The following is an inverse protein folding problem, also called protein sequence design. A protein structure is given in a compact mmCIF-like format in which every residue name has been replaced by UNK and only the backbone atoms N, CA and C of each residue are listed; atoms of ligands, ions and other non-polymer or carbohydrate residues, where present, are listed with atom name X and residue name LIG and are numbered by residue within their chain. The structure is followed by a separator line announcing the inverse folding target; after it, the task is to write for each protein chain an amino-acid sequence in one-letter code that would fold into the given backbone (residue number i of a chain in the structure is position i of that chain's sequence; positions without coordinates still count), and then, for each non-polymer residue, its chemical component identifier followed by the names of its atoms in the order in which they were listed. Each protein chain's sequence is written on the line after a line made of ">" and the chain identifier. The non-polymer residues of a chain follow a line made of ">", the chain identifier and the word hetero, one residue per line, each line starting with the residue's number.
data_IF_800484240530
#
_entry.id   IF_800484240530
#
_cell.length_a   1.000
_cell.length_b   1.000
_cell.length_c   1.000
_cell.angle_alpha   90.00
_cell.angle_beta   90.00
_cell.angle_gamma   90.00
#
_symmetry.space_group_name_H-M   'P 1'
#
loop_
_entity.id
_entity.type
_entity.pdbx_description
1 polymer ?
#
# COMPACT_ATOMS: atom_id res chain seq x y z
N UNK A 1 -0.87 -12.42 18.26
CA UNK A 1 -1.33 -10.85 17.89
C UNK A 1 -2.99 -11.02 18.09
N UNK A 2 -3.68 -11.63 16.97
CA UNK A 2 -4.65 -11.78 16.34
C UNK A 2 -5.74 -12.77 16.96
N UNK A 3 -5.18 -13.83 17.93
CA UNK A 3 -5.89 -14.59 19.28
C UNK A 3 -5.86 -13.44 20.29
N UNK A 4 -5.25 -12.73 20.57
CA UNK A 4 -5.56 -12.02 21.81
C UNK A 4 -6.36 -11.03 21.41
N UNK A 5 -6.59 -10.40 20.50
CA UNK A 5 -7.50 -9.32 20.30
C UNK A 5 -9.18 -9.86 19.81
N UNK A 6 -8.87 -10.51 19.30
CA UNK A 6 -9.76 -12.46 19.19
C UNK A 6 -10.46 -12.11 20.46
N UNK A 7 -9.53 -12.70 21.45
CA UNK A 7 -10.22 -12.87 23.20
C UNK A 7 -10.66 -11.67 23.85
N UNK A 8 -10.01 -10.46 23.61
CA UNK A 8 -10.62 -9.19 24.23
C UNK A 8 -12.11 -8.71 23.67
N UNK A 9 -11.87 -8.61 22.14
CA UNK A 9 -13.24 -8.50 21.37
C UNK A 9 -14.20 -9.12 21.89
N UNK A 10 -14.32 -10.91 22.01
CA UNK A 10 -15.45 -11.88 21.93
C UNK A 10 -15.82 -11.57 23.86
N UNK A 11 -15.01 -11.28 25.18
CA UNK A 11 -15.13 -10.83 26.01
C UNK A 11 -16.05 -8.91 26.32
N UNK A 12 -15.75 -8.30 25.43
CA UNK A 12 -16.61 -7.11 25.12
C UNK A 12 -17.78 -7.54 24.39
N UNK A 13 -17.94 -8.33 23.64
CA UNK A 13 -18.78 -8.49 22.62
C UNK A 13 -20.25 -8.93 23.31
N UNK A 14 -21.00 -8.94 23.87
CA UNK A 14 -22.45 -9.42 24.18
C UNK A 14 -22.98 -10.06 22.87
N UNK A 15 -22.65 -10.96 22.64
CA UNK A 15 -23.05 -12.05 21.60
C UNK A 15 -23.25 -11.13 20.06
N UNK A 16 -22.50 -10.11 19.80
CA UNK A 16 -21.76 -9.66 18.51
C UNK A 16 -20.89 -10.65 18.12
N UNK A 17 -21.08 -11.30 16.81
CA UNK A 17 -19.73 -11.72 15.90
C UNK A 17 -18.50 -11.02 15.44
N UNK A 18 -17.34 -11.88 15.47
CA UNK A 18 -16.23 -10.60 16.05
C UNK A 18 -16.18 -10.37 14.16
N UNK A 19 -15.15 -9.45 13.78
CA UNK A 19 -15.21 -9.17 12.57
C UNK A 19 -13.61 -9.33 12.83
N UNK A 20 -13.49 -10.23 12.20
CA UNK A 20 -11.95 -10.64 12.02
C UNK A 20 -11.10 -9.60 11.52
N UNK A 21 -11.79 -8.61 10.71
CA UNK A 21 -11.25 -8.44 9.53
C UNK A 21 -10.97 -7.02 10.08
N UNK A 22 -11.64 -6.30 11.02
CA UNK A 22 -11.44 -4.87 11.67
C UNK A 22 -10.54 -5.39 12.75
N UNK A 23 -10.54 -6.26 12.95
CA UNK A 23 -9.49 -6.73 14.23
C UNK A 23 -8.40 -6.99 14.00
N UNK A 24 -7.97 -7.32 12.72
CA UNK A 24 -6.35 -7.32 11.96
C UNK A 24 -6.29 -5.59 11.97
N UNK A 25 -6.91 -4.82 11.59
CA UNK A 25 -6.82 -3.51 11.01
C UNK A 25 -7.03 -2.44 12.67
N UNK A 26 -6.76 -2.96 13.60
CA UNK A 26 -7.31 -1.92 14.89
C UNK A 26 -5.48 -1.65 15.21
N UNK A 27 -4.78 -2.72 14.66
CA UNK A 27 -2.99 -1.84 14.56
C UNK A 27 -2.71 -1.56 13.76
N UNK A 28 -3.54 -1.44 12.14
CA UNK A 28 -2.57 -0.92 11.22
C UNK A 28 -4.19 -0.51 10.70
N UNK A 29 -4.65 0.67 11.07
CA UNK A 29 -6.15 1.28 10.08
C UNK A 29 -6.12 1.43 9.06
N UNK A 30 -7.21 1.45 8.41
CA UNK A 30 -7.09 2.20 7.35
C UNK A 30 -6.56 3.52 6.75
N UNK A 31 -5.78 3.96 5.71
CA UNK A 31 -5.23 5.12 6.04
C UNK A 31 -6.48 6.28 6.28
N UNK A 32 -6.17 6.98 7.44
CA UNK A 32 -6.77 8.78 7.27
C UNK A 32 -6.97 9.43 5.97
N UNK A 33 -7.39 9.96 5.50
CA UNK A 33 -7.65 10.60 4.12
C UNK A 33 -6.87 9.84 2.79
N UNK A 34 -7.37 8.78 2.74
CA UNK A 34 -7.18 8.25 1.62
C UNK A 34 -7.42 8.62 0.14
N UNK A 35 -9.19 9.41 0.37
CA UNK A 35 -9.09 9.93 -0.82
C UNK A 35 -8.25 11.48 -1.24
N UNK A 36 -8.02 11.86 -0.42
CA UNK A 36 -7.20 13.15 -0.78
C UNK A 36 -5.97 12.89 -1.00
N UNK A 37 -5.15 11.99 -0.76
CA UNK A 37 -3.63 11.15 -1.05
C UNK A 37 -4.12 10.58 -2.46
N UNK A 38 -5.18 9.77 -2.84
CA UNK A 38 -5.34 9.36 -4.48
C UNK A 38 -5.64 10.60 -5.18
N UNK A 39 -6.10 11.35 -4.96
CA UNK A 39 -6.44 12.69 -5.69
C UNK A 39 -5.10 13.55 -6.05
N UNK A 40 -4.51 13.84 -4.97
CA UNK A 40 -3.08 14.43 -4.75
C UNK A 40 -1.86 13.41 -6.02
N UNK A 41 -2.14 12.28 -5.61
CA UNK A 41 -1.38 11.22 -6.35
C UNK A 41 -1.60 11.19 -8.09
N UNK A 42 -2.74 10.96 -8.34
CA UNK A 42 -3.09 11.14 -9.55
C UNK A 42 -2.90 12.48 -10.44
N UNK A 43 -2.95 13.38 -9.85
CA UNK A 43 -2.87 15.21 -9.79
C UNK A 43 -1.40 15.34 -10.05
N UNK A 44 -0.78 14.82 -8.98
CA UNK A 44 0.68 15.03 -9.69
C UNK A 44 1.56 14.16 -10.61
N UNK A 45 0.97 13.08 -11.09
CA UNK A 45 1.59 12.23 -12.09
C UNK A 45 0.88 12.05 -13.51
N UNK A 46 -0.51 13.06 -13.67
CA UNK A 46 -1.42 13.15 -14.18
C UNK A 46 -0.73 13.36 -16.02
N UNK A 47 0.29 13.78 -16.14
CA UNK A 47 1.44 13.48 -17.53
C UNK A 47 2.03 12.24 -16.86
N UNK A 48 2.18 11.57 -16.24
CA UNK A 48 2.73 10.21 -16.49
C UNK A 48 2.76 9.01 -16.92
N UNK A 49 3.21 8.98 -17.96
CA UNK A 49 3.42 7.10 -18.57
C UNK A 49 3.38 6.21 -17.82
N UNK A 50 1.87 6.20 -16.82
CA UNK A 50 1.64 5.05 -15.90
C UNK A 50 0.12 4.60 -16.00
N UNK A 51 0.00 3.13 -15.60
CA UNK A 51 -1.32 3.09 -15.14
C UNK A 51 -2.01 3.13 -13.70
N UNK A 52 -2.74 4.52 -13.63
CA UNK A 52 -2.63 4.40 -12.41
C UNK A 52 -3.68 3.81 -11.66
N UNK A 53 -4.89 2.94 -11.97
CA UNK A 53 -6.00 2.43 -11.84
C UNK A 53 -5.30 0.81 -11.29
N UNK A 54 -4.07 0.50 -11.94
CA UNK A 54 -3.33 -0.61 -12.02
C UNK A 54 -2.21 -0.59 -10.25
N UNK A 55 -1.79 0.38 -10.65
CA UNK A 55 -0.54 1.08 -9.31
C UNK A 55 -1.62 1.49 -7.76
N UNK A 56 -2.89 1.86 -8.27
CA UNK A 56 -3.49 2.25 -6.86
C UNK A 56 -4.22 0.78 -6.01
N UNK A 57 -4.72 0.14 -7.08
CA UNK A 57 -5.08 -1.29 -7.03
C UNK A 57 -4.19 -2.10 -6.10
N UNK A 58 -2.94 -1.88 -6.91
CA UNK A 58 -1.80 -2.77 -6.51
C UNK A 58 -1.38 -2.54 -5.42
N UNK A 59 -1.50 -1.32 -5.01
CA UNK A 59 -1.12 -0.31 -3.41
C UNK A 59 -2.14 -0.53 -2.14
N UNK A 60 -3.30 -0.98 -2.72
CA UNK A 60 -4.51 -1.26 -1.72
C UNK A 60 -3.89 -2.51 -1.51
N UNK A 61 -3.84 -3.44 -2.46
CA UNK A 61 -3.33 -4.70 -1.82
C UNK A 61 -2.43 -5.23 -1.58
N UNK A 62 -1.62 -4.29 -1.51
CA UNK A 62 -0.29 -4.42 -0.33
C UNK A 62 -0.41 -3.98 0.93
N UNK A 63 -1.43 -2.87 0.88
CA UNK A 63 -2.23 -2.62 2.61
C UNK A 63 -2.79 -3.65 2.80
N UNK A 64 -3.65 -4.42 2.22
CA UNK A 64 -4.92 -5.02 3.00
C UNK A 64 -4.22 -6.53 2.81
N UNK A 65 -2.99 -6.83 2.24
CA UNK A 65 -2.52 -8.62 2.77
C UNK A 65 -1.08 -7.97 2.58
N UNK A 66 -0.29 -6.94 3.71
CA UNK A 66 1.07 -6.93 3.91
C UNK A 66 1.89 -8.37 4.37
N UNK A 67 3.22 -8.49 4.27
CA UNK A 67 3.70 -9.97 4.41
C UNK A 67 3.20 -10.34 6.35
N UNK A 68 3.18 -11.76 5.94
CA UNK A 68 2.65 -12.08 6.98
C UNK A 68 1.11 -11.96 7.65
N UNK A 69 0.29 -10.95 6.79
CA UNK A 69 -1.04 -10.93 7.39
C UNK A 69 -1.99 -12.33 6.56
N UNK A 70 -2.56 -12.48 7.24
CA UNK A 70 -4.13 -13.36 6.71
C UNK A 70 -4.58 -13.49 5.31
N UNK A 71 -4.87 -13.78 4.28
CA UNK A 71 -5.71 -13.39 3.24
C UNK A 71 -6.94 -13.31 3.74
N UNK A 72 -7.54 -12.54 3.45
CA UNK A 72 -9.12 -12.03 3.82
C UNK A 72 -9.53 -11.94 1.96
N UNK A 73 -10.82 -12.42 1.55
CA UNK A 73 -11.68 -12.25 0.34
C UNK A 73 -11.61 -10.73 -0.34
N UNK A 74 -10.95 -10.80 -1.19
CA UNK A 74 -10.74 -9.79 -1.82
C UNK A 74 -11.80 -8.47 -2.32
N UNK A 75 -12.80 -9.29 -2.24
CA UNK A 75 -14.18 -8.52 -2.76
C UNK A 75 -14.37 -7.46 -1.36
N UNK A 76 -15.07 -8.80 -0.33
CA UNK A 76 -15.40 -7.94 1.10
C UNK A 76 -13.99 -7.08 1.46
N UNK A 77 -12.99 -7.39 1.70
CA UNK A 77 -12.08 -6.44 1.65
C UNK A 77 -12.10 -5.37 1.41
N UNK A 78 -12.21 -4.77 -0.29
CA UNK A 78 -12.31 -3.60 -1.03
C UNK A 78 -14.11 -2.85 -0.54
N UNK A 79 -14.74 -3.60 -0.58
CA UNK A 79 -16.24 -3.15 -0.02
C UNK A 79 -16.19 -2.55 1.36
N UNK A 80 -15.45 -3.33 2.41
CA UNK A 80 -15.51 -2.42 3.74
C UNK A 80 -14.40 -1.70 3.95
N UNK A 81 -13.43 -1.61 3.19
CA UNK A 81 -12.50 -1.23 3.34
C UNK A 81 -11.39 0.41 2.65
N UNK A 82 -12.13 0.44 0.83
CA UNK A 82 -11.66 0.95 0.18
C UNK A 82 -12.88 2.13 -0.51
N UNK A 83 -14.04 1.35 -0.67
CA UNK A 83 -15.10 1.51 -1.73
C UNK A 83 -15.16 2.87 -1.01
N UNK A 84 -15.36 3.52 0.21
CA UNK A 84 -16.13 4.66 0.32
C UNK A 84 -15.14 5.71 -0.13
N UNK A 85 -13.78 5.65 0.04
CA UNK A 85 -12.52 6.89 -0.28
C UNK A 85 -12.65 6.77 -2.06
N UNK A 86 -12.94 5.63 -2.78
CA UNK A 86 -12.66 5.46 -4.00
C UNK A 86 -13.68 6.07 -4.58
N UNK A 87 -14.68 6.11 -4.48
CA UNK A 87 -16.09 6.45 -4.69
C UNK A 87 -16.40 8.49 -4.59
N UNK A 88 -15.26 9.04 -3.39
CA UNK A 88 -15.20 10.02 -3.67
C UNK A 88 -14.29 10.71 -4.44
N UNK A 89 -12.93 9.73 -4.49
CA UNK A 89 -11.67 10.15 -4.95
C UNK A 89 -11.89 10.07 -6.83
N UNK A 90 -13.22 9.49 -7.07
CA UNK A 90 -13.76 9.16 -8.49
C UNK A 90 -14.89 10.51 -8.59
N UNK A 91 -15.78 10.83 -7.76
CA UNK A 91 -16.05 11.89 -8.08
C UNK A 91 -15.49 13.41 -7.52
N UNK A 92 -14.46 13.59 -6.88
CA UNK A 92 -13.51 14.49 -7.23
C UNK A 92 -12.48 14.86 -7.78
N UNK A 93 -12.19 13.82 -8.89
CA UNK A 93 -11.96 13.75 -9.93
C UNK A 93 -12.35 14.23 -11.57
N UNK A 94 -13.87 13.97 -11.23
CA UNK A 94 -15.00 13.90 -12.01
C UNK A 94 -14.77 12.29 -13.05
N UNK A 95 -14.04 11.57 -12.86
CA UNK A 95 -13.93 10.49 -13.52
C UNK A 95 -14.32 9.19 -13.37
N UNK A 96 -15.68 8.96 -14.10
CA UNK A 96 -16.63 8.06 -13.69
C UNK A 96 -16.14 6.93 -14.44
N UNK A 97 -16.79 5.80 -13.21
CA UNK A 97 -16.65 4.61 -13.44
C UNK A 97 -14.91 4.24 -12.53
N UNK A 98 -14.02 5.46 -11.77
CA UNK A 98 -13.19 5.16 -11.74
C UNK A 98 -12.58 3.91 -10.43
N UNK A 99 -13.91 3.72 -9.78
CA UNK A 99 -13.61 3.42 -8.60
C UNK A 99 -13.79 1.71 -9.15
N UNK A 100 -15.13 1.67 -9.86
CA UNK A 100 -14.85 0.10 -10.34
C UNK A 100 -14.09 -0.53 -10.88
N UNK A 101 -12.94 0.19 -11.93
CA UNK A 101 -12.00 -0.33 -12.58
C UNK A 101 -10.82 -0.62 -11.45
N UNK A 102 -10.87 0.42 -10.32
CA UNK A 102 -9.49 -0.11 -9.21
C UNK A 102 -10.43 -1.40 -8.76
N UNK A 103 -11.44 -1.67 -8.27
CA UNK A 103 -12.18 -2.35 -7.74
C UNK A 103 -11.47 -4.04 -8.32
N UNK A 104 -11.74 -3.75 -9.83
CA UNK A 104 -11.62 -5.26 -10.68
C UNK A 104 -10.59 -5.52 -10.84
N UNK A 105 -9.83 -4.40 -11.31
CA UNK A 105 -8.22 -4.29 -10.78
C UNK A 105 -7.98 -5.11 -9.45
N UNK A 106 -8.18 -4.46 -8.10
CA UNK A 106 -7.51 -5.11 -6.95
C UNK A 106 -7.97 -6.72 -6.87
N UNK A 107 -9.28 -6.59 -7.13
CA UNK A 107 -9.77 -8.58 -6.98
C UNK A 107 -8.40 -9.00 -7.75
N UNK A 108 -8.64 -8.95 -9.32
CA UNK A 108 -8.01 -9.55 -10.57
C UNK A 108 -6.84 -9.66 -9.75
N UNK A 109 -5.61 -9.00 -9.65
CA UNK A 109 -4.41 -8.61 -8.81
C UNK A 109 -4.16 -9.59 -8.06
N UNK A 110 -5.12 -9.36 -6.86
CA UNK A 110 -5.20 -9.98 -5.04
C UNK A 110 -4.91 -11.82 -5.60
N UNK A 111 -5.56 -11.94 -6.29
CA UNK A 111 -6.65 -13.64 -6.87
C UNK A 111 -5.28 -13.83 -7.49
N UNK A 112 -4.74 -13.46 -8.98
CA UNK A 112 -3.62 -13.89 -9.49
C UNK A 112 -2.07 -14.38 -8.74
N UNK A 113 -1.96 -13.44 -7.72
CA UNK A 113 -0.69 -13.41 -6.20
C UNK A 113 -1.49 -14.34 -4.99
N UNK A 114 -2.50 -14.54 -5.05
CA UNK A 114 -3.42 -15.50 -3.84
C UNK A 114 -2.02 -16.16 -3.10
N UNK A 115 -1.65 -16.88 -3.31
CA UNK A 115 0.04 -17.80 -2.91
C UNK A 115 0.97 -17.17 -2.79
N UNK A 116 1.60 -15.68 -3.67
CA UNK A 116 2.27 -14.98 -3.31
C UNK A 116 2.50 -13.87 -2.32
N UNK A 117 3.30 -13.34 -2.26
CA UNK A 117 3.79 -11.78 -1.75
C UNK A 117 2.91 -11.12 -2.49
N UNK A 118 2.09 -10.01 -1.85
CA UNK A 118 1.64 -8.55 -2.16
C UNK A 118 3.12 -7.56 -2.45
N UNK A 119 3.79 -7.62 -1.49
CA UNK A 119 5.16 -6.79 -1.88
C UNK A 119 5.92 -7.11 -3.06
N UNK A 120 5.69 -8.02 -2.97
CA UNK A 120 6.80 -8.98 -4.51
C UNK A 120 6.02 -8.44 -5.50
N UNK A 121 4.44 -8.69 -5.55
CA UNK A 121 4.15 -8.36 -7.00
C UNK A 121 4.00 -6.67 -7.30
N UNK A 122 3.41 -5.93 -5.98
CA UNK A 122 3.53 -4.85 -6.51
C UNK A 122 4.81 -3.72 -6.47
N UNK A 123 6.33 -4.31 -5.84
CA UNK A 123 7.11 -4.18 -6.60
C UNK A 123 7.58 -4.37 -7.78
N UNK A 124 7.08 -5.67 -8.36
CA UNK A 124 7.37 -5.98 -9.66
C UNK A 124 6.56 -4.75 -10.49
N UNK A 125 5.14 -4.92 -10.41
CA UNK A 125 4.90 -3.51 -10.85
C UNK A 125 5.39 -2.21 -11.31
N UNK A 126 5.67 -1.56 -10.13
CA UNK A 126 6.58 -0.36 -10.01
C UNK A 126 7.68 -0.36 -10.70
N UNK A 127 8.40 -1.65 -11.15
CA UNK A 127 9.66 -1.57 -11.47
C UNK A 127 9.31 -1.38 -13.28
N UNK A 128 8.21 -1.82 -13.63
CA UNK A 128 7.48 -1.22 -15.01
C UNK A 128 7.64 -0.21 -15.71
N UNK A 129 7.24 0.74 -14.62
CA UNK A 129 7.41 1.78 -14.95
C UNK A 129 8.38 2.99 -14.34
N UNK A 130 9.44 2.46 -14.62
CA UNK A 130 11.29 3.39 -13.34
C UNK A 130 11.50 4.11 -14.17
N UNK A 131 11.13 4.05 -15.64
CA UNK A 131 10.89 5.53 -16.19
C UNK A 131 10.54 6.85 -16.33
N UNK A 132 9.24 6.83 -16.00
CA UNK A 132 8.30 7.83 -15.61
C UNK A 132 8.78 7.90 -14.14
N UNK A 133 8.83 7.21 -13.51
CA UNK A 133 9.10 7.20 -11.85
C UNK A 133 10.26 8.51 -11.67
N UNK A 134 11.02 8.69 -12.59
CA UNK A 134 11.98 9.39 -12.23
C UNK A 134 11.88 10.81 -11.84
N UNK A 135 10.59 11.62 -12.86
CA UNK A 135 10.74 12.86 -13.03
C UNK A 135 9.61 13.16 -11.73
N UNK A 136 8.93 11.89 -11.02
CA UNK A 136 8.06 12.60 -10.39
C UNK A 136 8.82 12.01 -8.70
N UNK A 137 8.35 13.43 -8.08
CA UNK A 137 9.36 12.73 -6.65
C UNK A 137 8.41 13.84 -5.88
N UNK A 138 8.04 13.13 -5.10
CA UNK A 138 7.24 13.83 -3.32
C UNK A 138 7.98 13.74 -2.17
N UNK A 139 7.27 14.67 -1.36
CA UNK A 139 7.70 14.86 -0.26
C UNK A 139 7.62 14.19 1.12
N UNK A 140 5.74 14.05 1.09
CA UNK A 140 5.26 14.14 1.80
C UNK A 140 3.67 12.12 1.66
N UNK A 141 4.13 12.33 0.33
CA UNK A 141 3.44 10.37 0.55
C UNK A 141 4.19 10.00 -0.03
N UNK A 142 4.23 8.32 0.51
CA UNK A 142 4.96 7.41 0.46
C UNK A 142 4.41 6.98 -0.87
N UNK A 143 4.64 7.40 -2.37
CA UNK A 143 4.69 7.28 -4.15
C UNK A 143 4.46 5.18 -4.14
N UNK A 144 5.19 4.46 -3.26
CA UNK A 144 5.26 3.23 -3.32
C UNK A 144 3.74 2.47 -2.61
N UNK A 145 3.43 2.45 -1.30
CA UNK A 145 2.38 2.40 -0.91
C UNK A 145 0.96 3.52 -0.90
N UNK A 146 1.42 4.65 -1.38
CA UNK A 146 -0.16 5.75 -1.71
C UNK A 146 -1.31 5.67 -0.46
N UNK A 147 -0.92 5.05 0.73
CA UNK A 147 -1.20 5.13 2.00
C UNK A 147 -0.82 6.08 3.01
N UNK A 148 0.64 5.62 3.52
CA UNK A 148 1.61 6.63 4.67
C UNK A 148 2.43 7.74 4.02
N UNK A 149 2.36 8.29 5.00
CA UNK A 149 3.29 9.79 4.82
C UNK A 149 4.82 9.02 4.55
N UNK A 150 5.47 9.81 3.76
CA UNK A 150 6.65 9.10 3.36
C UNK A 150 7.71 9.89 4.40
N UNK A 151 8.64 9.83 5.00
CA UNK A 151 9.98 9.68 6.59
C UNK A 151 10.86 9.76 5.99
N UNK A 152 11.65 8.54 5.01
CA UNK A 152 13.01 8.55 4.84
C UNK A 152 13.64 8.49 3.60
N UNK A 153 14.22 9.50 2.53
CA UNK A 153 14.43 9.80 1.52
C UNK A 153 15.81 8.91 0.91
N UNK A 154 16.18 8.78 -0.17
CA UNK A 154 17.17 7.73 -1.02
C UNK A 154 18.03 9.11 -1.14
N UNK A 155 18.88 8.53 -2.23
CA UNK A 155 19.98 9.24 -2.74
C UNK A 155 19.41 10.01 -3.83
N UNK A 156 18.23 8.92 -4.99
CA UNK A 156 17.27 9.29 -5.96
C UNK A 156 16.46 10.72 -5.23
N UNK A 157 16.26 11.44 -4.41
CA UNK A 157 15.11 11.76 -3.79
C UNK A 157 13.63 10.93 -3.75
N UNK A 158 13.71 9.92 -4.19
CA UNK A 158 12.44 9.22 -3.52
C UNK A 158 12.35 9.13 -2.50
N UNK A 159 10.92 9.50 -1.81
CA UNK A 159 10.72 9.05 -0.23
C UNK A 159 9.90 7.64 0.32
N UNK A 160 10.09 7.11 1.10
CA UNK A 160 9.11 5.72 1.42
C UNK A 160 8.93 6.10 3.18
N UNK A 161 8.13 5.38 3.54
CA UNK A 161 7.60 5.49 4.55
C UNK A 161 8.05 4.37 5.22
N UNK A 162 8.66 4.46 6.59
CA UNK A 162 8.93 3.32 7.42
C UNK A 162 8.61 1.54 6.92
N UNK A 163 7.36 1.82 7.17
CA UNK A 163 7.01 0.07 6.86
C UNK A 163 7.37 -0.13 4.87
N UNK A 164 7.39 0.91 4.17
CA UNK A 164 7.96 0.61 3.12
C UNK A 164 9.45 0.63 2.69
N UNK A 165 10.14 1.13 3.86
CA UNK A 165 11.27 0.75 3.88
C UNK A 165 11.67 -0.81 4.30
N UNK A 166 11.15 -1.23 5.41
CA UNK A 166 11.21 -2.79 5.72
C UNK A 166 10.69 -3.27 4.54
N UNK A 167 9.63 -3.28 3.85
CA UNK A 167 9.11 -4.17 2.58
C UNK A 167 10.46 -4.10 1.58
N UNK A 168 10.84 -2.89 1.32
CA UNK A 168 11.61 -3.08 0.22
C UNK A 168 13.64 -3.26 0.69
N UNK A 169 13.77 -3.00 1.68
CA UNK A 169 15.18 -3.25 2.37
C UNK A 169 14.78 -4.93 2.70
N UNK A 170 16.36 -4.72 2.52
CA UNK A 170 17.24 -6.13 3.20
C UNK A 170 17.93 -6.04 4.81
N UNK A 171 17.45 -7.29 5.37
CA UNK A 171 18.32 -6.86 7.07
C UNK A 171 19.67 -7.79 6.93
N UNK A 172 20.23 -7.10 7.64
CA UNK A 172 21.69 -8.42 7.65
C UNK A 172 21.73 -9.57 8.63
N UNK A 173 20.79 -9.32 9.49
CA UNK A 173 20.35 -10.71 10.14
C UNK A 173 19.11 -10.53 11.12
N UNK A 174 18.50 -11.60 11.18
CA UNK A 174 16.83 -11.12 12.10
C UNK A 174 17.34 -10.58 13.30
N UNK A 175 16.72 -9.21 13.89
CA UNK A 175 17.23 -8.50 15.13
C UNK A 175 17.81 -7.05 14.93
N UNK A 176 18.76 -7.00 13.49
CA UNK A 176 19.51 -5.67 13.06
C UNK A 176 18.64 -4.27 12.93
N UNK A 177 18.63 -3.46 13.74
CA UNK A 177 17.55 -2.25 13.84
C UNK A 177 17.96 -1.81 12.07
N UNK A 178 18.92 -2.13 11.47
CA UNK A 178 19.53 -1.51 10.04
C UNK A 178 19.07 -2.16 8.91
N UNK A 179 18.30 -1.68 8.10
CA UNK A 179 17.82 -1.93 7.09
C UNK A 179 18.47 -1.19 5.92
N UNK A 180 18.66 -2.05 4.73
CA UNK A 180 19.67 -1.72 3.73
C UNK A 180 18.74 -1.86 2.52
N UNK A 181 18.20 -0.60 2.21
CA UNK A 181 18.10 -0.32 0.50
C UNK A 181 18.69 0.01 -0.55
N UNK A 182 19.22 -0.80 -1.40
CA UNK A 182 20.38 -1.43 -2.24
C UNK A 182 19.93 -0.46 -3.70
N UNK A 183 18.63 -0.26 -3.84
CA UNK A 183 18.51 0.14 -5.29
C UNK A 183 16.68 0.53 -4.92
N UNK A 184 16.46 2.22 -5.34
CA UNK A 184 14.69 2.74 -5.34
C UNK A 184 13.95 1.74 -6.17
N UNK A 185 12.85 1.25 -5.11
CA UNK A 185 11.70 0.56 -5.39
C UNK A 185 10.77 1.52 -6.73
N UNK A 186 11.13 2.79 -7.05
CA UNK A 186 10.56 3.99 -7.91
C UNK A 186 10.84 3.33 -9.28
N UNK A 187 12.07 4.67 -9.27
CA UNK A 187 13.08 4.47 -10.23
C UNK A 187 14.36 3.63 -10.52
N UNK A 188 14.79 2.52 -9.50
CA UNK A 188 15.41 2.16 -9.48
C UNK A 188 17.25 2.33 -9.40
N UNK A 189 17.15 3.50 -9.54
CA UNK A 189 18.44 3.85 -9.06
C UNK A 189 19.04 3.63 -8.03
N UNK A 190 20.43 3.41 -7.51
CA UNK A 190 21.09 2.92 -6.52
C UNK A 190 21.27 3.79 -5.16
N UNK A 191 20.79 3.29 -4.40
CA UNK A 191 21.58 3.39 -3.29
C UNK A 191 22.04 3.51 -2.14
N UNK A 192 22.96 3.97 -1.60
CA UNK A 192 24.25 3.55 -1.02
C UNK A 192 24.84 3.53 0.41
N UNK A 193 23.44 3.75 1.17
CA UNK A 193 23.40 4.21 2.42
C UNK A 193 22.70 3.14 3.11
N UNK A 194 23.15 2.90 4.57
CA UNK A 194 21.95 2.37 5.26
C UNK A 194 20.81 2.89 5.86
N UNK A 195 19.58 2.57 6.16
CA UNK A 195 18.52 3.25 6.69
C UNK A 195 18.44 2.55 8.00
N UNK A 196 18.00 3.98 8.38
CA UNK A 196 17.57 3.43 10.42
C UNK A 196 16.21 3.95 10.25
N UNK A 197 15.13 2.93 10.05
CA UNK A 197 13.53 3.05 10.12
C UNK A 197 13.02 3.49 11.34
#
# INVERSE_FOLDING_TARGET
>A
ALLQTAVVQFSQSSGQQIDFQQAVRLRNPPPLQLTEKLVHFISVTEDADIDHVAIIASALDLDAHPPGMHFFPPRLTFEKTYRAALGQTESSLHEDGFSDQVYEKFIKLALERKNGSSAHAHLRLLNGYQHAWRDYTEETLCFVCLVRSASTALDCKHRLCDACVIICGTRESPGSPDVQITKCPLCGRRHGRSILP
#
